data_IF_125845143471
#
_entry.id   IF_125845143471
#
_cell.length_a   1.000
_cell.length_b   1.000
_cell.length_c   1.000
_cell.angle_alpha   90.00
_cell.angle_beta   90.00
_cell.angle_gamma   90.00
#
_symmetry.space_group_name_H-M   'P 1'
#
loop_
_entity.id
_entity.type
_entity.pdbx_description
1 polymer ?
#
# COMPACT_ATOMS: atom_id res chain seq x y z
N UNK A 1 1.54 -48.92 32.45
CA UNK A 1 1.31 -48.89 30.69
C UNK A 1 0.64 -47.35 30.91
N UNK A 2 1.14 -47.17 29.28
CA UNK A 2 1.76 -45.48 29.16
C UNK A 2 0.68 -44.43 29.25
N UNK A 3 0.52 -43.79 30.46
CA UNK A 3 -0.36 -42.63 30.10
C UNK A 3 0.05 -41.35 29.09
N UNK A 4 1.41 -41.41 28.48
CA UNK A 4 1.28 -40.50 27.98
C UNK A 4 1.21 -40.68 26.17
N UNK A 5 0.56 -41.25 25.86
CA UNK A 5 -0.25 -41.93 24.23
C UNK A 5 -1.01 -41.25 24.14
N UNK A 6 -1.88 -41.41 25.00
CA UNK A 6 -3.39 -40.69 25.58
C UNK A 6 -3.38 -38.99 25.25
N UNK A 7 -2.65 -38.67 26.24
CA UNK A 7 -2.68 -36.83 26.21
C UNK A 7 -2.29 -36.47 25.08
N UNK A 8 -1.04 -36.73 24.54
CA UNK A 8 -0.87 -36.19 23.63
C UNK A 8 -1.49 -36.19 21.78
N UNK A 9 -2.24 -37.36 21.96
CA UNK A 9 -3.20 -37.40 21.10
C UNK A 9 -5.13 -36.62 21.21
N UNK A 10 -4.62 -36.12 22.61
CA UNK A 10 -5.81 -35.15 22.46
C UNK A 10 -5.54 -33.58 22.45
N UNK A 11 -3.91 -32.90 22.84
CA UNK A 11 -3.33 -32.11 22.38
C UNK A 11 -3.31 -31.94 20.43
N UNK A 12 -3.10 -33.12 19.87
CA UNK A 12 -2.68 -32.91 18.20
C UNK A 12 -4.29 -32.90 17.94
N UNK A 13 -5.47 -32.98 18.43
CA UNK A 13 -7.05 -33.09 18.10
C UNK A 13 -7.60 -31.66 18.21
N UNK A 14 -6.89 -30.80 19.36
CA UNK A 14 -7.64 -29.60 19.85
C UNK A 14 -6.47 -28.59 18.51
N UNK A 15 -5.48 -28.68 18.05
CA UNK A 15 -5.42 -28.02 17.20
C UNK A 15 -5.68 -27.79 15.42
N UNK A 16 -5.82 -28.92 15.41
CA UNK A 16 -6.55 -29.31 14.04
C UNK A 16 -8.41 -28.67 13.86
N UNK A 17 -9.10 -28.76 15.49
CA UNK A 17 -10.23 -28.14 15.20
C UNK A 17 -10.55 -26.69 15.43
N UNK A 18 -9.44 -26.09 15.48
CA UNK A 18 -9.56 -24.58 16.20
C UNK A 18 -8.96 -23.71 14.90
N UNK A 19 -8.26 -24.37 13.73
CA UNK A 19 -7.68 -23.79 12.47
C UNK A 19 -9.02 -23.87 11.57
N UNK A 20 -10.45 -24.31 11.50
CA UNK A 20 -11.16 -23.81 10.85
C UNK A 20 -12.13 -22.63 11.52
N UNK A 21 -10.75 -21.85 12.10
CA UNK A 21 -11.02 -20.32 12.14
C UNK A 21 -11.19 -19.98 10.89
N UNK A 22 -12.59 -19.28 10.34
CA UNK A 22 -13.60 -18.61 9.42
C UNK A 22 -12.23 -17.36 8.50
N UNK A 23 -12.01 -18.41 7.50
CA UNK A 23 -11.19 -17.01 6.75
C UNK A 23 -12.25 -15.82 6.30
N UNK A 24 -11.98 -14.93 6.77
CA UNK A 24 -12.42 -13.96 6.49
C UNK A 24 -12.14 -13.27 4.99
N UNK A 25 -12.95 -14.49 4.07
CA UNK A 25 -12.46 -14.43 2.39
C UNK A 25 -12.71 -12.63 2.02
N UNK A 26 -12.73 -11.65 2.64
CA UNK A 26 -12.65 -10.10 1.82
C UNK A 26 -12.89 -10.74 0.58
N UNK A 27 -13.99 -10.16 -0.12
CA UNK A 27 -14.11 -10.33 -1.11
C UNK A 27 -13.43 -10.21 -2.36
N UNK A 28 -12.68 -10.83 -3.36
CA UNK A 28 -11.27 -11.03 -4.03
C UNK A 28 -12.99 -10.08 -5.14
N UNK A 29 -12.43 -8.81 -5.94
CA UNK A 29 -13.35 -8.34 -6.71
C UNK A 29 -13.53 -9.72 -7.88
N UNK A 30 -14.97 -9.66 -8.37
CA UNK A 30 -15.52 -10.73 -8.82
C UNK A 30 -14.61 -10.90 -10.69
N UNK A 31 -14.12 -11.76 -10.56
CA UNK A 31 -13.67 -12.06 -12.18
C UNK A 31 -14.95 -12.12 -12.73
N UNK A 32 -15.42 -11.25 -13.72
CA UNK A 32 -16.86 -11.51 -14.13
C UNK A 32 -16.55 -12.88 -14.95
N UNK A 33 -17.52 -13.69 -14.77
CA UNK A 33 -18.74 -14.84 -15.52
C UNK A 33 -17.87 -15.60 -16.20
N UNK A 34 -17.69 -17.07 -15.75
CA UNK A 34 -17.87 -18.20 -16.55
C UNK A 34 -17.14 -18.33 -17.86
N UNK A 35 -16.28 -19.05 -17.34
CA UNK A 35 -15.62 -20.08 -18.35
C UNK A 35 -14.60 -19.09 -19.32
N UNK A 36 -13.00 -19.63 -19.49
CA UNK A 36 -12.37 -20.19 -20.71
C UNK A 36 -11.49 -18.54 -21.16
N UNK A 37 -10.52 -19.38 -20.72
CA UNK A 37 -9.20 -18.63 -21.14
C UNK A 37 -8.97 -17.69 -22.44
N UNK A 38 -9.59 -16.46 -22.05
CA UNK A 38 -8.68 -15.39 -23.11
C UNK A 38 -7.87 -13.90 -22.65
N UNK A 39 -6.45 -14.15 -23.13
CA UNK A 39 -6.10 -12.95 -23.42
C UNK A 39 -5.94 -11.92 -21.96
N UNK A 40 -4.30 -11.63 -21.82
CA UNK A 40 -4.03 -10.60 -21.04
C UNK A 40 -4.35 -9.23 -22.75
N UNK A 41 -5.54 -8.61 -22.02
CA UNK A 41 -5.70 -7.64 -22.67
C UNK A 41 -6.71 -6.70 -21.94
N UNK A 42 -6.29 -5.99 -22.08
CA UNK A 42 -7.00 -4.35 -21.11
C UNK A 42 -6.77 -3.95 -19.67
N UNK A 43 -5.75 -3.53 -18.95
CA UNK A 43 -5.73 -3.16 -17.84
C UNK A 43 -6.27 -1.46 -18.64
N UNK A 44 -7.03 -0.66 -19.51
CA UNK A 44 -7.44 0.38 -19.72
C UNK A 44 -8.78 -0.57 -19.71
N UNK A 45 -9.75 -0.09 -18.37
CA UNK A 45 -11.13 0.33 -18.25
C UNK A 45 -11.31 1.49 -19.59
N UNK A 46 -12.46 1.88 -19.92
CA UNK A 46 -12.96 2.58 -20.78
C UNK A 46 -12.15 4.20 -20.08
N UNK A 47 -11.36 4.73 -20.49
CA UNK A 47 -10.54 6.13 -19.97
C UNK A 47 -12.04 7.22 -20.37
N UNK A 48 -12.46 6.48 -19.44
CA UNK A 48 -13.90 8.19 -19.19
C UNK A 48 -12.86 9.52 -19.28
N UNK A 49 -13.37 10.24 -20.01
CA UNK A 49 -12.67 11.78 -20.19
C UNK A 49 -13.02 12.31 -19.15
N UNK A 50 -12.06 12.89 -18.36
CA UNK A 50 -12.91 13.65 -17.23
C UNK A 50 -13.45 14.80 -18.13
N UNK A 51 -14.76 15.13 -17.76
CA UNK A 51 -15.33 16.55 -18.01
C UNK A 51 -14.32 17.59 -17.03
N UNK A 52 -13.92 18.20 -18.18
CA UNK A 52 -13.65 19.37 -17.20
C UNK A 52 -14.55 20.79 -16.93
N UNK A 53 -15.24 20.76 -16.18
CA UNK A 53 -16.15 22.36 -16.48
C UNK A 53 -14.85 23.45 -15.82
N UNK A 54 -15.03 24.43 -16.58
CA UNK A 54 -14.40 25.85 -16.73
C UNK A 54 -14.76 26.29 -15.42
N UNK A 55 -13.81 26.49 -14.84
CA UNK A 55 -13.40 27.33 -13.17
C UNK A 55 -14.25 28.49 -13.25
N UNK A 56 -15.20 28.93 -13.02
CA UNK A 56 -15.57 30.48 -12.96
C UNK A 56 -14.80 31.50 -12.38
N UNK A 57 -14.92 32.73 -13.34
CA UNK A 57 -14.10 33.16 -12.54
C UNK A 57 -14.94 34.71 -11.70
N UNK A 58 -15.39 34.75 -11.83
CA UNK A 58 -16.44 35.88 -11.50
C UNK A 58 -16.54 35.80 -9.96
N UNK A 59 -15.94 36.49 -9.51
CA UNK A 59 -15.85 37.40 -7.56
C UNK A 59 -17.36 36.80 -7.43
N UNK A 60 -17.94 37.71 -7.53
CA UNK A 60 -19.58 37.57 -7.06
C UNK A 60 -20.31 36.47 -6.94
N UNK A 61 -19.90 35.62 -7.91
CA UNK A 61 -20.24 34.10 -7.87
C UNK A 61 -19.93 33.09 -7.42
N UNK A 62 -18.54 32.89 -7.03
CA UNK A 62 -18.07 32.71 -6.14
C UNK A 62 -17.92 33.11 -4.27
N UNK A 63 -18.74 33.79 -4.31
CA UNK A 63 -18.53 34.11 -3.09
C UNK A 63 -20.56 34.23 -2.62
N UNK A 64 -21.22 33.66 -3.61
CA UNK A 64 -22.62 33.80 -3.38
C UNK A 64 -23.22 32.43 -3.57
N UNK A 65 -22.19 31.60 -4.31
CA UNK A 65 -23.26 30.60 -5.06
C UNK A 65 -21.70 29.22 -4.63
N UNK A 66 -22.52 27.66 -4.34
CA UNK A 66 -21.33 26.97 -3.76
C UNK A 66 -20.93 26.08 -5.41
N UNK A 67 -20.10 26.71 -6.30
CA UNK A 67 -19.86 26.39 -7.78
C UNK A 67 -19.28 24.79 -7.95
N UNK A 68 -20.28 24.30 -9.04
CA UNK A 68 -19.57 22.66 -9.11
C UNK A 68 -20.36 21.77 -7.98
N UNK A 69 -21.16 22.10 -7.50
CA UNK A 69 -22.24 21.57 -6.79
C UNK A 69 -23.31 20.89 -7.85
N UNK A 70 -23.46 21.54 -8.73
CA UNK A 70 -24.73 20.67 -9.74
C UNK A 70 -23.81 19.85 -10.68
N UNK A 71 -24.06 18.49 -10.38
CA UNK A 71 -23.85 17.37 -11.15
C UNK A 71 -24.73 17.37 -12.42
N UNK A 72 -25.81 17.99 -12.86
CA UNK A 72 -27.32 18.01 -13.97
C UNK A 72 -26.91 18.86 -14.64
N UNK A 73 -27.14 18.49 -15.90
CA UNK A 73 -26.94 19.27 -17.06
C UNK A 73 -28.06 20.55 -17.00
N UNK A 74 -29.09 20.55 -16.55
CA UNK A 74 -29.83 21.41 -16.36
C UNK A 74 -30.08 21.89 -14.90
N UNK A 75 -30.01 23.06 -14.31
CA UNK A 75 -29.89 23.29 -13.27
C UNK A 75 -29.11 24.59 -12.57
N UNK A 76 -29.24 24.73 -11.06
CA UNK A 76 -28.75 25.98 -10.30
C UNK A 76 -28.11 25.23 -9.31
N UNK A 77 -26.92 26.08 -9.33
CA UNK A 77 -25.81 25.72 -8.23
C UNK A 77 -26.21 26.29 -6.91
N UNK A 78 -25.86 26.00 -5.83
CA UNK A 78 -26.96 26.07 -4.66
C UNK A 78 -26.28 27.01 -4.03
N UNK A 79 -27.45 28.41 -3.50
CA UNK A 79 -27.06 29.46 -2.99
C UNK A 79 -26.78 29.22 -1.57
N UNK A 80 -25.18 30.30 -1.20
CA UNK A 80 -24.57 30.10 0.13
C UNK A 80 -26.26 31.19 1.07
N UNK A 81 -26.51 30.28 2.49
CA UNK A 81 -27.25 30.97 3.26
C UNK A 81 -26.34 31.67 4.45
N UNK A 82 -26.95 32.60 4.55
CA UNK A 82 -26.47 32.98 6.15
C UNK A 82 -26.35 32.37 7.27
N UNK A 83 -25.40 32.88 8.26
CA UNK A 83 -24.63 31.74 9.08
C UNK A 83 -25.28 31.60 9.74
N UNK A 84 -26.36 31.63 10.54
CA UNK A 84 -27.93 31.64 11.06
C UNK A 84 -28.36 30.41 10.76
N UNK A 85 -28.70 29.83 9.75
CA UNK A 85 -29.43 29.11 9.12
C UNK A 85 -28.45 27.62 8.88
N UNK A 86 -26.97 27.64 9.29
CA UNK A 86 -26.05 26.64 9.84
C UNK A 86 -25.94 26.48 11.07
N UNK A 87 -26.03 25.01 11.41
CA UNK A 87 -25.66 24.58 12.62
C UNK A 87 -24.14 24.85 12.98
N UNK A 88 -24.46 25.53 14.99
CA UNK A 88 -22.79 25.79 15.43
C UNK A 88 -22.07 24.94 15.26
N UNK A 89 -22.16 23.68 15.56
CA UNK A 89 -21.46 22.70 15.29
C UNK A 89 -20.43 22.84 14.05
N UNK A 90 -20.25 23.36 12.86
CA UNK A 90 -19.64 23.50 11.93
C UNK A 90 -18.91 24.43 12.44
N UNK A 91 -18.77 25.86 12.75
CA UNK A 91 -17.87 26.61 13.29
C UNK A 91 -17.21 25.83 14.49
N UNK A 92 -17.22 25.09 15.45
CA UNK A 92 -16.47 24.50 15.80
C UNK A 92 -15.80 23.18 15.43
N UNK A 93 -15.54 23.29 14.02
CA UNK A 93 -14.29 22.19 13.23
C UNK A 93 -13.01 23.20 13.43
N UNK A 94 -11.98 22.32 14.00
CA UNK A 94 -10.78 22.77 13.57
C UNK A 94 -10.32 22.52 11.94
N UNK A 95 -10.30 23.65 11.35
CA UNK A 95 -9.77 24.04 10.05
C UNK A 95 -8.01 23.41 9.19
N UNK A 96 -7.23 24.49 10.60
CA UNK A 96 -6.22 24.65 10.68
C UNK A 96 -4.92 23.75 10.69
N UNK A 97 -4.81 22.83 11.67
CA UNK A 97 -4.12 21.59 11.89
C UNK A 97 -4.56 20.16 12.22
N UNK A 98 -3.88 19.48 11.98
CA UNK A 98 -3.81 17.94 12.42
C UNK A 98 -3.33 18.07 13.54
N UNK A 99 -3.88 18.15 14.49
CA UNK A 99 -3.95 17.94 16.17
C UNK A 99 -2.75 16.58 16.28
N UNK A 100 -1.43 17.17 17.19
CA UNK A 100 -0.36 16.35 17.27
C UNK A 100 -1.24 15.12 18.31
N UNK A 101 -0.59 14.31 18.27
CA UNK A 101 -0.74 12.93 19.60
C UNK A 101 -0.64 13.38 20.71
N UNK A 102 0.55 14.45 20.79
CA UNK A 102 1.05 14.80 22.40
C UNK A 102 -0.06 15.77 23.14
N UNK A 103 -0.78 16.79 22.13
CA UNK A 103 -1.52 17.41 22.42
C UNK A 103 -3.13 16.80 22.96
N UNK A 104 -3.22 15.53 22.23
CA UNK A 104 -4.65 15.36 22.59
C UNK A 104 -4.67 14.54 23.74
N UNK A 105 -5.92 14.50 24.58
CA UNK A 105 -6.46 13.95 25.39
C UNK A 105 -6.75 12.09 25.22
N UNK A 106 -5.74 11.46 26.09
CA UNK A 106 -5.64 9.98 26.03
C UNK A 106 -7.25 9.35 26.70
N UNK A 107 -7.85 10.07 27.16
CA UNK A 107 -9.43 9.57 27.57
C UNK A 107 -10.13 9.47 26.22
N UNK A 108 -9.89 9.97 25.47
CA UNK A 108 -10.95 10.20 23.47
C UNK A 108 -10.72 9.28 22.79
N UNK A 109 -11.34 8.76 22.37
CA UNK A 109 -11.23 7.17 21.01
C UNK A 109 -10.46 8.30 20.09
N UNK A 110 -10.35 9.35 20.03
CA UNK A 110 -9.83 9.82 18.64
C UNK A 110 -8.45 10.05 19.07
N UNK A 111 -7.73 9.74 20.13
CA UNK A 111 -6.13 9.53 20.58
C UNK A 111 -5.78 8.53 20.20
N UNK A 112 -6.46 6.81 20.61
CA UNK A 112 -6.17 6.18 20.39
C UNK A 112 -6.30 5.54 18.96
N UNK A 113 -7.01 6.06 17.66
CA UNK A 113 -7.49 6.12 16.74
C UNK A 113 -5.89 6.77 16.12
N UNK A 114 -5.84 7.75 16.17
CA UNK A 114 -3.94 8.24 15.86
C UNK A 114 -3.12 7.35 16.13
N UNK A 115 -3.11 6.84 17.83
CA UNK A 115 -1.52 6.07 17.87
C UNK A 115 -1.73 5.11 17.26
N UNK A 116 -2.78 4.31 16.87
CA UNK A 116 -3.17 3.07 16.21
C UNK A 116 -2.64 3.35 14.82
N UNK A 117 -2.95 4.37 14.16
CA UNK A 117 -2.31 4.91 12.66
C UNK A 117 -0.96 4.94 12.39
N UNK A 118 0.10 5.58 13.99
CA UNK A 118 1.20 5.73 13.94
C UNK A 118 1.83 4.19 14.56
N UNK A 119 1.04 3.18 14.78
CA UNK A 119 1.89 2.36 14.79
C UNK A 119 1.59 1.31 13.95
N UNK A 120 0.58 1.58 12.80
CA UNK A 120 0.92 0.91 11.69
C UNK A 120 1.55 2.13 10.84
N UNK A 121 2.37 2.84 10.83
CA UNK A 121 3.04 3.09 9.65
C UNK A 121 4.49 2.67 10.03
N UNK A 122 4.64 3.10 11.53
CA UNK A 122 6.16 2.25 11.99
C UNK A 122 6.24 0.43 11.36
N UNK A 123 5.58 0.43 11.51
CA UNK A 123 5.66 -1.76 11.20
C UNK A 123 5.49 -1.63 9.84
N UNK A 124 4.62 -0.51 8.56
CA UNK A 124 4.81 -0.82 7.75
C UNK A 124 6.72 -0.45 7.07
N UNK A 125 6.73 0.73 7.77
CA UNK A 125 8.22 1.19 7.56
C UNK A 125 9.00 -0.08 8.09
N UNK A 126 9.23 -0.84 9.06
CA UNK A 126 9.97 -2.11 9.59
C UNK A 126 9.52 -3.19 8.75
N UNK A 127 8.45 -3.51 7.72
CA UNK A 127 8.37 -4.23 6.78
C UNK A 127 8.90 -4.24 5.65
N UNK A 128 8.84 -2.99 5.33
CA UNK A 128 9.90 -2.23 4.21
C UNK A 128 11.39 -2.83 4.27
N UNK A 129 11.54 -2.24 5.54
CA UNK A 129 13.22 -2.25 5.57
C UNK A 129 13.58 -3.69 5.58
N UNK A 130 13.00 -4.70 6.38
CA UNK A 130 13.81 -5.73 6.38
C UNK A 130 13.08 -6.77 5.65
N UNK A 131 12.08 -6.46 3.85
CA UNK A 131 11.90 -7.07 2.99
C UNK A 131 12.98 -6.66 2.46
N UNK A 132 13.62 -5.41 1.71
CA UNK A 132 14.80 -5.02 1.17
C UNK A 132 15.79 -5.16 2.16
N UNK A 133 16.02 -5.82 3.29
CA UNK A 133 17.72 -6.18 3.41
C UNK A 133 17.58 -8.00 3.43
N UNK A 134 16.56 -8.45 3.34
CA UNK A 134 16.16 -10.05 3.20
C UNK A 134 16.63 -9.97 2.06
N UNK A 135 15.65 -9.08 0.42
CA UNK A 135 16.32 -9.10 -0.74
C UNK A 135 17.59 -9.00 -0.85
N UNK A 136 18.40 -7.81 -0.48
CA UNK A 136 19.68 -7.15 -0.69
C UNK A 136 20.93 -8.66 -0.40
N UNK A 137 20.32 -9.48 0.65
CA UNK A 137 21.46 -10.01 1.32
C UNK A 137 20.98 -12.18 0.26
N UNK A 138 19.88 -11.86 -0.10
CA UNK A 138 19.21 -12.67 -0.92
C UNK A 138 20.38 -12.60 -2.18
N UNK A 139 20.39 -11.62 -2.79
CA UNK A 139 20.62 -11.24 -4.26
C UNK A 139 22.38 -11.30 -3.76
N UNK A 140 22.61 -10.52 -3.07
CA UNK A 140 24.57 -10.39 -2.12
C UNK A 140 24.95 -12.11 -2.49
N UNK A 141 24.00 -13.42 -1.88
CA UNK A 141 24.93 -14.04 -1.34
C UNK A 141 24.59 -15.17 -3.23
N UNK A 142 23.61 -14.69 -3.65
CA UNK A 142 23.48 -15.52 -5.31
C UNK A 142 24.27 -14.52 -6.63
N UNK A 143 24.17 -13.76 -6.42
CA UNK A 143 25.63 -13.01 -7.76
C UNK A 143 26.64 -13.47 -7.10
N UNK A 144 27.53 -13.70 -5.92
CA UNK A 144 28.90 -14.02 -5.09
C UNK A 144 28.49 -15.60 -5.73
N UNK A 145 27.72 -16.90 -5.42
CA UNK A 145 27.66 -17.78 -6.07
C UNK A 145 27.88 -18.17 -7.33
N UNK A 146 27.06 -17.13 -7.83
CA UNK A 146 27.38 -17.00 -9.65
C UNK A 146 28.58 -16.54 -10.09
N UNK A 147 29.47 -15.42 -9.29
CA UNK A 147 30.83 -14.66 -9.76
C UNK A 147 31.54 -15.96 -9.75
N UNK A 148 31.62 -17.04 -8.21
CA UNK A 148 32.64 -18.01 -8.38
C UNK A 148 32.41 -19.11 -9.46
N UNK A 149 31.02 -19.75 -9.82
CA UNK A 149 30.79 -20.77 -10.70
C UNK A 149 31.63 -20.35 -12.08
N UNK A 150 31.33 -18.92 -12.30
CA UNK A 150 31.82 -18.51 -13.29
C UNK A 150 33.98 -18.68 -13.81
N UNK A 151 34.15 -17.73 -12.65
CA UNK A 151 35.72 -18.42 -12.33
C UNK A 151 36.00 -19.17 -12.53
N UNK A 152 35.48 -20.19 -11.68
CA UNK A 152 36.23 -21.98 -12.09
C UNK A 152 35.66 -22.15 -13.46
N UNK A 153 34.77 -22.23 -13.81
CA UNK A 153 34.94 -22.68 -15.39
C UNK A 153 36.08 -21.91 -16.50
N UNK A 154 37.17 -21.09 -16.21
CA UNK A 154 37.68 -20.68 -16.77
C UNK A 154 39.12 -21.56 -17.03
N UNK A 155 39.78 -22.83 -18.01
CA UNK A 155 40.23 -23.44 -18.08
C UNK A 155 41.83 -23.15 -18.00
N UNK A 156 42.81 -23.22 -17.20
CA UNK A 156 44.70 -22.51 -17.15
C UNK A 156 45.21 -22.68 -18.16
N UNK A 157 45.14 -21.87 -18.84
CA UNK A 157 45.66 -21.36 -20.19
C UNK A 157 45.92 -20.48 -21.20
N UNK A 158 44.59 -19.68 -21.15
CA UNK A 158 44.48 -18.85 -22.38
C UNK A 158 45.30 -17.16 -22.09
N UNK A 159 45.65 -16.58 -22.19
CA UNK A 159 45.97 -15.37 -22.61
C UNK A 159 45.10 -14.43 -22.91
N UNK A 160 45.78 -13.29 -21.54
CA UNK A 160 44.54 -12.03 -21.49
C UNK A 160 43.81 -11.47 -22.57
N UNK A 161 42.40 -11.95 -22.76
CA UNK A 161 41.44 -11.17 -23.68
C UNK A 161 40.71 -9.61 -22.28
N UNK A 162 40.78 -8.56 -22.46
CA UNK A 162 40.01 -7.40 -21.67
C UNK A 162 39.18 -7.49 -21.56
N UNK A 163 38.31 -8.19 -20.72
CA UNK A 163 36.56 -8.74 -20.30
C UNK A 163 35.67 -7.06 -20.50
N UNK A 164 34.88 -7.32 -21.33
CA UNK A 164 34.03 -5.91 -21.77
C UNK A 164 33.59 -4.43 -19.96
N UNK A 165 34.26 -4.18 -19.88
CA UNK A 165 33.68 -3.21 -19.14
C UNK A 165 32.57 -2.60 -18.32
N UNK A 166 31.66 -2.64 -19.87
CA UNK A 166 30.11 -2.52 -19.05
C UNK A 166 29.41 -3.80 -18.28
N UNK A 167 30.21 -4.54 -18.01
CA UNK A 167 29.51 -5.30 -16.93
C UNK A 167 29.61 -4.60 -15.12
N UNK A 168 31.21 -4.11 -15.50
CA UNK A 168 31.70 -3.44 -14.01
C UNK A 168 30.53 -2.61 -13.33
N UNK A 169 29.49 -1.47 -14.78
CA UNK A 169 29.19 -0.46 -14.26
C UNK A 169 27.45 -0.98 -13.70
N UNK A 170 27.37 -1.95 -14.13
CA UNK A 170 26.03 -2.42 -13.07
C UNK A 170 26.10 -3.06 -11.66
N UNK A 171 27.01 -3.29 -11.53
CA UNK A 171 27.32 -4.02 -10.37
C UNK A 171 27.62 -2.65 -9.19
N UNK A 172 28.14 -1.66 -10.01
CA UNK A 172 28.49 -0.57 -8.79
C UNK A 172 27.52 0.34 -8.51
N UNK A 173 26.06 0.16 -8.94
CA UNK A 173 24.64 0.68 -8.18
C UNK A 173 24.11 0.27 -6.98
N UNK A 174 24.14 -1.30 -7.30
CA UNK A 174 23.67 -2.14 -5.97
C UNK A 174 24.85 -2.44 -4.78
N UNK A 175 26.22 -2.04 -5.36
CA UNK A 175 26.65 -2.15 -4.18
C UNK A 175 27.20 -1.12 -2.95
N UNK A 176 26.67 0.04 -3.21
CA UNK A 176 26.38 0.53 -1.73
C UNK A 176 25.17 0.58 -1.03
N UNK A 177 24.91 -0.96 -1.05
CA UNK A 177 23.49 -0.95 -0.23
C UNK A 177 23.57 -2.43 0.40
N UNK A 178 25.05 -3.24 0.24
CA UNK A 178 25.41 -4.38 1.09
C UNK A 178 26.45 -3.47 2.25
#
# INVERSE_FOLDING_TARGET
MNVNIFTKSIYALRQNLITQSLWRSYAKPAPAAIGGKKKKLGKLGPVIEKKEIPVETDANKLVSYVCGSNILKTGEDIKLKADSEYPDWLWSINVDRIIPIEEMDPETKQYWRRLRRQGLRRNNQLKYIHKSRVTSYFYCQTTKQWLIMLVSSVPPGTKSTPLPINLLVVGKKNSSLC
#
